data_IF_657489987157
#
_entry.id   IF_657489987157
#
_cell.length_a   1.000
_cell.length_b   1.000
_cell.length_c   1.000
_cell.angle_alpha   90.00
_cell.angle_beta   90.00
_cell.angle_gamma   90.00
#
_symmetry.space_group_name_H-M   'P 1'
#
loop_
_entity.id
_entity.type
_entity.pdbx_description
1 polymer ?
#
# COMPACT_ATOMS: atom_id res chain seq x y z
N UNK A 1 -34.75 17.79 33.69
CA UNK A 1 -33.12 18.38 33.76
C UNK A 1 -32.51 17.50 33.12
N UNK A 2 -31.84 17.22 32.54
CA UNK A 2 -30.90 16.88 31.60
C UNK A 2 -30.14 15.74 32.02
N UNK A 3 -30.64 14.53 31.30
CA UNK A 3 -30.00 13.60 30.44
C UNK A 3 -28.64 14.09 30.16
N UNK A 4 -27.34 14.21 30.36
CA UNK A 4 -26.23 13.79 29.57
C UNK A 4 -25.77 12.92 29.19
N UNK A 5 -26.02 12.62 28.09
CA UNK A 5 -24.98 11.12 27.37
C UNK A 5 -23.40 11.88 27.91
N UNK A 6 -23.11 11.17 28.66
CA UNK A 6 -21.29 11.45 28.73
C UNK A 6 -20.83 10.35 27.67
N UNK A 7 -20.99 10.56 26.20
CA UNK A 7 -20.27 10.46 25.09
C UNK A 7 -18.66 10.16 25.23
N UNK A 8 -18.12 10.01 26.60
CA UNK A 8 -16.30 9.79 26.13
C UNK A 8 -15.94 9.14 24.98
N UNK A 9 -15.42 9.65 23.93
CA UNK A 9 -14.85 8.98 22.70
C UNK A 9 -13.96 7.67 23.25
N UNK A 10 -14.66 6.67 23.09
CA UNK A 10 -14.09 4.96 22.85
C UNK A 10 -12.56 5.67 22.61
N UNK A 11 -11.25 5.52 23.37
CA UNK A 11 -9.73 5.12 22.80
C UNK A 11 -9.39 4.23 21.91
N UNK A 12 -10.05 4.30 20.41
CA UNK A 12 -9.77 3.92 19.63
C UNK A 12 -10.09 3.56 18.12
N UNK A 13 -10.90 5.05 18.16
CA UNK A 13 -11.17 5.36 16.96
C UNK A 13 -10.46 6.51 16.48
N UNK A 14 -9.32 6.07 16.63
CA UNK A 14 -8.03 7.30 15.60
C UNK A 14 -8.34 6.14 14.43
N UNK A 15 -8.45 7.06 12.89
CA UNK A 15 -8.34 6.21 11.93
C UNK A 15 -6.33 5.65 11.85
N UNK A 16 -6.13 4.28 11.59
CA UNK A 16 -4.90 3.88 12.40
C UNK A 16 -4.64 4.31 10.62
N UNK A 17 -3.03 4.74 10.81
CA UNK A 17 -2.64 5.08 9.50
C UNK A 17 -2.11 3.45 8.55
N UNK A 18 -2.93 3.87 7.37
CA UNK A 18 -2.82 2.67 6.67
C UNK A 18 -1.05 2.25 6.19
N UNK A 19 -1.12 0.64 6.53
CA UNK A 19 0.35 0.27 6.03
C UNK A 19 0.43 0.51 4.76
N UNK A 20 1.57 0.15 4.11
CA UNK A 20 2.38 -0.16 2.62
C UNK A 20 1.40 -1.43 2.30
N UNK A 21 1.49 -2.53 3.22
CA UNK A 21 0.33 -3.51 2.68
C UNK A 21 -0.76 -2.91 2.22
N UNK A 22 -1.76 -2.66 3.23
CA UNK A 22 -2.87 -2.10 3.07
C UNK A 22 -3.17 -1.40 1.96
N UNK A 23 -2.34 -0.07 1.66
CA UNK A 23 -2.21 0.50 0.17
C UNK A 23 -2.60 -0.13 -0.82
N UNK A 24 -1.15 -1.31 -0.88
CA UNK A 24 -0.97 -2.20 -1.71
C UNK A 24 -2.26 -3.00 -2.32
N UNK A 25 -2.62 -3.58 -1.20
CA UNK A 25 -4.08 -4.32 -1.72
C UNK A 25 -4.82 -3.26 -2.14
N UNK A 26 -5.66 -2.36 -1.35
CA UNK A 26 -6.49 -1.29 -1.79
C UNK A 26 -6.03 -0.91 -3.06
N UNK A 27 -5.13 -0.48 -3.53
CA UNK A 27 -4.85 -0.07 -5.08
C UNK A 27 -4.50 -0.84 -5.97
N UNK A 28 -4.74 -2.56 -5.25
CA UNK A 28 -5.07 -3.44 -6.68
C UNK A 28 -5.87 -3.88 -6.74
N UNK A 29 -6.55 -4.19 -5.56
CA UNK A 29 -8.18 -4.28 -5.80
C UNK A 29 -8.61 -3.25 -6.75
N UNK A 30 -8.75 -1.37 -6.54
CA UNK A 30 -9.63 -0.64 -7.22
C UNK A 30 -8.64 -0.56 -8.59
N UNK A 31 -7.63 -1.22 -8.80
CA UNK A 31 -7.19 -1.17 -10.02
C UNK A 31 -8.26 -2.60 -11.17
N UNK A 32 -8.61 -3.41 -10.63
CA UNK A 32 -9.26 -4.37 -10.98
C UNK A 32 -8.91 -4.99 -11.63
N UNK A 33 -9.01 -5.64 -13.10
CA UNK A 33 -8.42 -6.29 -13.77
C UNK A 33 -6.90 -5.86 -14.43
N UNK A 34 -6.60 -4.55 -13.88
CA UNK A 34 -5.58 -3.86 -14.37
C UNK A 34 -4.21 -4.10 -13.03
N UNK A 35 -3.09 -3.41 -13.06
CA UNK A 35 -2.14 -3.92 -12.21
C UNK A 35 -1.49 -1.81 -11.70
N UNK A 36 -1.09 -2.29 -10.53
CA UNK A 36 -0.37 -0.62 -10.15
C UNK A 36 1.40 -1.10 -10.42
N UNK A 37 1.84 0.14 -10.26
CA UNK A 37 3.40 0.37 -10.06
C UNK A 37 3.85 0.57 -8.62
N UNK A 38 4.59 -0.05 -8.30
CA UNK A 38 5.19 0.31 -7.02
C UNK A 38 5.51 1.87 -6.41
N UNK A 39 5.55 2.39 -7.15
CA UNK A 39 5.56 4.12 -7.40
C UNK A 39 4.00 5.02 -7.22
N UNK A 40 3.21 4.05 -7.25
CA UNK A 40 1.74 4.26 -7.09
C UNK A 40 1.55 4.26 -5.95
N UNK A 41 1.89 3.45 -5.04
CA UNK A 41 1.60 3.02 -3.90
C UNK A 41 2.35 3.73 -2.76
N UNK A 42 3.69 3.81 -3.52
CA UNK A 42 4.57 4.86 -2.66
C UNK A 42 4.17 5.87 -2.51
N UNK A 43 3.43 6.86 -3.57
CA UNK A 43 2.98 8.04 -3.66
C UNK A 43 1.72 8.18 -2.52
N UNK A 44 1.05 7.14 -2.64
CA UNK A 44 0.08 7.25 -1.54
C UNK A 44 0.43 6.88 0.20
N UNK A 45 1.24 6.34 0.37
CA UNK A 45 2.01 6.03 1.44
C UNK A 45 3.12 7.35 1.94
N UNK A 46 3.43 7.84 0.79
CA UNK A 46 3.61 9.29 1.24
C UNK A 46 3.23 10.25 1.89
N UNK A 47 1.99 10.37 0.84
CA UNK A 47 1.23 11.32 0.51
C UNK A 47 -0.06 11.43 2.22
N UNK A 48 -0.09 10.00 2.98
CA UNK A 48 -0.71 9.81 3.82
C UNK A 48 -0.06 10.08 5.27
N UNK A 49 1.23 9.98 5.04
CA UNK A 49 2.60 10.52 6.24
C UNK A 49 3.08 11.25 5.63
N UNK A 50 3.16 12.67 5.17
CA UNK A 50 3.01 13.64 4.75
C UNK A 50 2.79 14.81 5.90
N UNK A 51 3.37 15.01 6.63
CA UNK A 51 3.49 16.40 7.77
C UNK A 51 3.03 17.66 7.06
N UNK A 52 1.95 18.31 7.58
CA UNK A 52 1.70 19.99 6.51
C UNK A 52 2.85 20.44 7.05
N UNK A 53 3.37 21.35 5.78
CA UNK A 53 4.31 21.88 5.60
C UNK A 53 5.69 21.14 5.74
N UNK A 54 5.91 19.73 5.57
CA UNK A 54 7.14 19.29 5.27
C UNK A 54 7.23 19.46 3.75
N UNK A 55 8.67 19.16 3.16
CA UNK A 55 8.83 19.04 2.08
C UNK A 55 8.21 17.64 1.03
N UNK A 56 8.64 18.08 0.05
CA UNK A 56 7.79 16.39 -0.88
C UNK A 56 9.09 15.64 -0.71
N UNK A 57 8.76 14.74 0.13
CA UNK A 57 9.77 13.46 -0.19
C UNK A 57 9.99 12.61 -1.15
N UNK A 58 10.39 12.38 -1.70
CA UNK A 58 10.79 11.72 -3.25
C UNK A 58 10.16 10.59 -2.85
N UNK A 59 8.66 10.12 -4.06
CA UNK A 59 8.43 8.37 -3.60
C UNK A 59 9.34 7.15 -3.71
N UNK A 60 10.51 7.51 -4.44
CA UNK A 60 11.27 7.00 -4.43
C UNK A 60 12.17 6.01 -3.04
N UNK A 61 11.94 6.74 -2.11
CA UNK A 61 12.68 6.23 -0.82
C UNK A 61 11.61 5.23 -0.26
N UNK A 62 10.59 5.42 -0.86
CA UNK A 62 9.39 4.76 0.11
C UNK A 62 9.08 3.23 -1.13
N UNK A 63 9.45 3.32 -2.40
CA UNK A 63 9.39 2.53 -3.34
C UNK A 63 10.32 1.46 -3.03
N UNK A 64 11.66 1.59 -2.41
CA UNK A 64 11.75 0.22 -2.05
C UNK A 64 11.34 -0.91 -0.59
N UNK A 65 10.63 -0.32 0.33
CA UNK A 65 9.78 -0.63 1.17
C UNK A 65 8.07 -1.34 0.71
N UNK A 66 7.82 -0.39 -0.10
CA UNK A 66 6.61 -0.75 -1.27
C UNK A 66 7.27 -2.28 -1.83
N UNK A 67 8.43 -2.25 -2.38
CA UNK A 67 8.66 -3.61 -3.40
C UNK A 67 8.60 -4.98 -2.32
N UNK A 68 9.65 -4.75 -1.35
CA UNK A 68 9.63 -5.51 -0.14
C UNK A 68 8.05 -5.85 0.23
N UNK A 69 7.66 -5.39 0.48
CA UNK A 69 6.10 -5.82 1.18
C UNK A 69 5.24 -6.55 0.10
N UNK A 70 5.36 -6.15 -1.29
CA UNK A 70 4.56 -6.39 -2.46
C UNK A 70 5.47 -7.76 -3.10
N UNK A 71 6.56 -8.13 -2.04
CA UNK A 71 7.14 -9.63 -2.93
C UNK A 71 6.47 -10.13 -1.68
N UNK A 72 6.31 -10.23 -0.31
CA UNK A 72 5.86 -10.72 1.16
C UNK A 72 4.68 -10.94 0.82
N UNK A 73 3.84 -9.74 0.26
CA UNK A 73 2.07 -9.95 -0.57
C UNK A 73 2.11 -10.98 -1.23
N UNK A 74 3.24 -11.45 -2.57
CA UNK A 74 2.88 -12.28 -3.47
C UNK A 74 3.39 -13.73 -3.23
N UNK A 75 4.37 -13.90 -2.31
CA UNK A 75 4.93 -14.70 -1.46
C UNK A 75 3.72 -15.49 -0.53
N UNK A 76 2.55 -14.79 -0.24
CA UNK A 76 1.66 -15.44 0.64
C UNK A 76 0.15 -15.33 -0.05
N UNK A 77 0.55 -15.20 -2.01
CA UNK A 77 -0.53 -15.83 -2.79
C UNK A 77 -1.57 -14.62 -2.60
N UNK A 78 -1.25 -13.44 -1.72
CA UNK A 78 -2.54 -12.10 -1.93
C UNK A 78 -2.49 -11.40 -3.19
N UNK A 79 -1.30 -10.91 -3.96
CA UNK A 79 -0.55 -10.35 -5.42
C UNK A 79 0.30 -10.78 -6.15
N UNK A 80 0.15 -10.36 -7.50
CA UNK A 80 0.42 -11.24 -8.35
C UNK A 80 1.61 -9.90 -8.93
N UNK A 81 3.25 -10.57 -9.02
CA UNK A 81 4.17 -9.52 -9.22
C UNK A 81 4.39 -9.69 -11.36
N UNK A 82 4.31 -8.67 -11.71
CA UNK A 82 4.38 -9.05 -13.27
C UNK A 82 5.24 -8.29 -13.73
N UNK A 83 5.70 -8.69 -14.42
CA UNK A 83 7.35 -7.96 -15.50
C UNK A 83 6.74 -8.19 -16.76
N UNK A 84 6.81 -7.12 -17.56
CA UNK A 84 6.68 -7.25 -18.96
C UNK A 84 4.98 -7.86 -19.51
N UNK A 85 4.52 -7.81 -18.44
CA UNK A 85 3.11 -8.78 -18.90
C UNK A 85 3.09 -10.07 -18.32
N UNK A 86 4.15 -10.59 -17.33
CA UNK A 86 4.41 -11.77 -17.42
C UNK A 86 4.49 -12.41 -15.89
N UNK A 87 3.49 -12.80 -14.87
CA UNK A 87 3.94 -13.18 -13.78
C UNK A 87 5.69 -13.78 -13.38
N UNK A 88 6.07 -13.21 -12.13
CA UNK A 88 7.16 -13.83 -11.94
C UNK A 88 7.16 -14.34 -10.77
N UNK A 89 8.29 -15.64 -10.61
CA UNK A 89 8.15 -15.78 -9.31
C UNK A 89 8.40 -15.17 -7.91
N UNK A 90 8.14 -14.65 -7.03
CA UNK A 90 8.11 -13.80 -6.14
C UNK A 90 9.18 -14.42 -5.16
N UNK A 91 10.14 -16.01 -5.24
CA UNK A 91 11.16 -15.84 -4.17
C UNK A 91 12.27 -16.07 -5.00
N UNK A 92 12.42 -15.69 -6.53
CA UNK A 92 13.82 -14.78 -7.07
C UNK A 92 13.97 -13.50 -7.23
N UNK A 93 14.92 -13.29 -7.86
CA UNK A 93 15.33 -11.64 -7.31
C UNK A 93 14.04 -10.98 -8.30
N UNK A 94 13.78 -9.73 -7.93
CA UNK A 94 12.40 -9.09 -8.68
C UNK A 94 13.42 -8.07 -9.33
N UNK A 95 13.97 -8.22 -10.50
CA UNK A 95 14.82 -6.74 -10.75
C UNK A 95 13.53 -5.88 -12.13
N UNK A 96 14.13 -4.95 -11.76
CA UNK A 96 13.63 -3.46 -12.92
C UNK A 96 12.36 -3.26 -12.61
N UNK A 97 11.58 -2.69 -13.72
CA UNK A 97 10.14 -1.70 -13.65
C UNK A 97 9.07 -2.95 -13.48
N UNK A 98 8.28 -3.08 -12.35
CA UNK A 98 7.22 -4.43 -11.64
C UNK A 98 5.68 -4.15 -11.97
N UNK A 99 5.09 -4.68 -12.28
CA UNK A 99 3.68 -4.02 -12.34
C UNK A 99 3.17 -4.88 -10.90
N UNK A 100 2.02 -4.75 -9.91
CA UNK A 100 1.30 -5.69 -9.28
C UNK A 100 0.33 -5.85 -9.38
N UNK A 101 -0.74 -6.87 -9.12
CA UNK A 101 -2.31 -7.33 -9.36
C UNK A 101 -2.90 -7.86 -8.56
N UNK A 102 -3.77 -8.04 -7.97
CA UNK A 102 -4.64 -8.75 -7.22
C UNK A 102 -4.45 -10.53 -7.85
N UNK A 103 -4.37 -11.27 -6.65
CA UNK A 103 -4.48 -12.73 -6.96
C UNK A 103 -6.07 -12.92 -6.94
N UNK A 104 -6.87 -13.31 -7.47
CA UNK A 104 -8.20 -13.60 -7.53
C UNK A 104 -7.82 -15.25 -7.94
#
# INVERSE_FOLDING_TARGET
MTDRPDGSPVPGDRPKKRTVRDIILDLAAAAGEGSIGPGDAAKVFAEERRRPGAPVQSAHRWSRIVREEAIGLARAGRVQILRKGKPVDPHAPVKGVIRIRLVR
#
